data_IF_529014649603
#
_entry.id   IF_529014649603
#
_cell.length_a   1.000
_cell.length_b   1.000
_cell.length_c   1.000
_cell.angle_alpha   90.00
_cell.angle_beta   90.00
_cell.angle_gamma   90.00
#
_symmetry.space_group_name_H-M   'P 1'
#
loop_
_entity.id
_entity.type
_entity.pdbx_description
1 polymer ?
#
# COMPACT_ATOMS: atom_id res chain seq x y z
N UNK A 1 -14.97 -4.91 -26.81
CA UNK A 1 -14.51 -5.30 -26.74
C UNK A 1 -13.19 -4.50 -26.09
N UNK A 2 -12.75 -5.27 -25.34
CA UNK A 2 -11.40 -4.78 -24.16
C UNK A 2 -10.20 -4.41 -24.98
N UNK A 3 -9.65 -3.87 -25.45
CA UNK A 3 -8.68 -2.94 -25.81
C UNK A 3 -7.39 -3.91 -24.26
N UNK A 4 -6.84 -4.71 -25.14
CA UNK A 4 -5.58 -5.38 -24.85
C UNK A 4 -4.33 -4.23 -24.16
N UNK A 5 -4.15 -3.70 -22.85
CA UNK A 5 -3.52 -2.86 -22.83
C UNK A 5 -2.03 -3.70 -22.48
N UNK A 6 -0.77 -3.29 -22.73
CA UNK A 6 0.61 -3.93 -23.00
C UNK A 6 1.03 -3.96 -21.85
N UNK A 7 -0.04 -3.36 -20.55
CA UNK A 7 0.59 -3.95 -19.03
C UNK A 7 0.21 -5.09 -19.07
N UNK A 8 -1.05 -6.09 -19.82
CA UNK A 8 -1.05 -7.20 -18.99
C UNK A 8 -0.08 -8.28 -19.13
N UNK A 9 0.79 -7.92 -19.72
CA UNK A 9 1.21 -9.12 -20.46
C UNK A 9 3.09 -8.67 -19.69
N UNK A 10 3.08 -7.66 -18.92
CA UNK A 10 3.98 -7.68 -17.81
C UNK A 10 3.42 -7.96 -16.14
N UNK A 11 2.41 -8.07 -15.80
CA UNK A 11 1.77 -8.40 -14.80
C UNK A 11 1.28 -9.72 -14.49
N UNK A 12 1.86 -10.55 -14.98
CA UNK A 12 1.77 -12.30 -15.11
C UNK A 12 1.51 -12.50 -13.37
N UNK A 13 1.99 -11.97 -12.52
CA UNK A 13 2.35 -12.44 -11.39
C UNK A 13 1.05 -11.32 -10.09
N UNK A 14 0.22 -10.40 -10.79
CA UNK A 14 -0.75 -9.91 -10.13
C UNK A 14 -1.96 -10.49 -10.73
N UNK A 15 -3.11 -11.00 -9.64
CA UNK A 15 -3.95 -11.65 -9.69
C UNK A 15 -4.98 -10.84 -9.68
N UNK A 16 -5.01 -9.12 -8.74
CA UNK A 16 -5.54 -8.43 -8.95
C UNK A 16 -5.80 -7.15 -8.30
N UNK A 17 -5.77 -5.83 -8.82
CA UNK A 17 -5.72 -4.60 -8.43
C UNK A 17 -6.65 -4.39 -8.13
N UNK A 18 -6.90 -3.32 -6.61
CA UNK A 18 -7.88 -2.83 -6.45
C UNK A 18 -7.39 -1.32 -5.52
N UNK A 19 -8.50 -0.36 -5.98
CA UNK A 19 -8.72 1.16 -4.78
C UNK A 19 -9.67 1.08 -4.01
N UNK A 20 -9.35 1.72 -3.36
CA UNK A 20 -10.62 1.81 -2.12
C UNK A 20 -11.33 3.09 -2.33
N UNK A 21 -10.63 4.17 -2.94
CA UNK A 21 -11.20 5.95 -3.36
C UNK A 21 -10.53 5.89 -4.28
N UNK A 22 -11.57 6.99 -5.29
CA UNK A 22 -10.57 8.10 -6.12
C UNK A 22 -9.57 9.01 -5.59
N UNK A 23 -8.37 9.04 -6.20
CA UNK A 23 -7.64 9.76 -5.98
C UNK A 23 -7.77 11.48 -6.41
N UNK A 24 -8.88 12.02 -5.90
CA UNK A 24 -9.30 13.57 -6.54
C UNK A 24 -9.36 14.32 -4.82
N UNK A 25 -9.50 15.76 -5.02
CA UNK A 25 -9.83 16.90 -4.09
C UNK A 25 -9.36 16.57 -2.96
N UNK A 26 -10.15 16.41 -1.81
CA UNK A 26 -10.02 15.92 -0.08
C UNK A 26 -8.46 14.59 -0.41
N UNK A 27 -9.43 13.68 -0.71
CA UNK A 27 -8.04 12.47 -0.83
C UNK A 27 -7.21 12.56 -1.24
N UNK A 28 -7.26 13.11 -2.37
CA UNK A 28 -5.72 13.51 -3.27
C UNK A 28 -5.18 14.43 -1.84
N UNK A 29 -5.36 15.27 -1.45
CA UNK A 29 -4.26 16.21 -0.56
C UNK A 29 -3.93 15.23 0.84
N UNK A 30 -4.78 14.86 1.20
CA UNK A 30 -4.51 14.04 2.69
C UNK A 30 -3.43 12.48 1.96
N UNK A 31 -3.50 11.87 1.10
CA UNK A 31 -2.78 10.99 0.24
C UNK A 31 -1.30 11.75 -0.09
N UNK A 32 -1.29 12.98 -0.28
CA UNK A 32 -0.27 13.98 -0.55
C UNK A 32 0.64 14.09 0.54
N UNK A 33 -0.04 14.69 1.29
CA UNK A 33 0.48 14.94 3.46
C UNK A 33 0.95 13.93 4.00
N UNK A 34 0.40 12.60 3.94
CA UNK A 34 0.38 11.08 4.12
C UNK A 34 2.06 10.70 3.64
N UNK A 35 2.07 10.91 2.36
CA UNK A 35 3.48 10.87 2.01
C UNK A 35 4.63 11.42 1.86
N UNK A 36 4.31 12.83 1.77
CA UNK A 36 5.45 14.06 1.42
C UNK A 36 5.56 14.66 2.63
N UNK A 37 4.71 15.13 3.74
CA UNK A 37 4.27 16.24 4.26
C UNK A 37 4.77 15.94 6.27
N UNK A 38 4.89 14.67 5.81
CA UNK A 38 4.41 14.24 7.67
C UNK A 38 3.87 13.74 8.06
N UNK A 39 2.66 13.74 7.64
CA UNK A 39 1.65 13.80 8.13
C UNK A 39 1.13 12.47 8.23
N UNK A 40 1.92 11.71 9.60
CA UNK A 40 1.73 10.01 9.69
C UNK A 40 0.47 9.46 10.59
N UNK A 41 0.12 10.74 10.97
CA UNK A 41 -1.27 9.88 11.93
C UNK A 41 -2.26 9.79 11.10
N UNK A 42 -2.50 10.01 9.87
CA UNK A 42 -3.38 10.10 8.33
C UNK A 42 -3.24 8.26 8.11
N UNK A 43 -2.28 7.53 8.60
CA UNK A 43 -2.14 6.29 8.26
C UNK A 43 -3.14 5.20 8.59
N UNK A 44 -3.99 6.13 10.24
CA UNK A 44 -5.16 5.49 10.43
C UNK A 44 -6.99 5.43 9.83
N UNK A 45 -7.04 6.84 9.46
CA UNK A 45 -8.00 6.86 8.62
C UNK A 45 -7.98 6.22 7.27
N UNK A 46 -6.22 6.38 6.58
CA UNK A 46 -6.25 6.41 5.41
C UNK A 46 -6.53 4.44 4.98
N UNK A 47 -6.12 3.68 6.01
CA UNK A 47 -6.43 2.31 6.18
C UNK A 47 -7.59 1.76 6.52
N UNK A 48 -8.80 2.72 7.33
CA UNK A 48 -9.90 2.48 7.23
C UNK A 48 -10.57 2.14 6.11
N UNK A 49 -10.48 3.44 5.22
CA UNK A 49 -10.99 3.48 3.62
C UNK A 49 -10.13 2.34 2.70
N UNK A 50 -9.24 1.31 3.29
CA UNK A 50 -8.92 0.48 2.63
C UNK A 50 -9.65 -1.25 3.29
N UNK A 51 -10.43 -0.98 4.68
CA UNK A 51 -11.10 -2.27 5.26
C UNK A 51 -11.77 -2.50 3.86
N UNK A 52 -13.20 -2.02 3.60
CA UNK A 52 -14.35 -3.07 2.66
C UNK A 52 -13.30 -3.48 1.60
N UNK A 53 -12.12 -3.17 0.84
CA UNK A 53 -11.61 -4.20 -0.03
C UNK A 53 -10.70 -5.16 0.40
N UNK A 54 -10.18 -4.92 1.26
CA UNK A 54 -9.44 -6.42 2.23
C UNK A 54 -10.81 -7.33 2.09
N UNK A 55 -11.79 -6.78 3.24
CA UNK A 55 -13.17 -7.84 3.08
C UNK A 55 -13.30 -8.78 2.12
N UNK A 56 -13.71 -7.78 0.70
CA UNK A 56 -14.08 -8.58 -0.32
C UNK A 56 -12.80 -9.51 -1.42
N UNK A 57 -11.67 -8.79 -0.93
CA UNK A 57 -10.40 -9.44 -1.27
C UNK A 57 -10.12 -10.50 -0.67
N UNK A 58 -9.97 -10.74 0.52
CA UNK A 58 -9.63 -11.86 1.55
C UNK A 58 -10.47 -12.33 2.33
N UNK A 59 -11.44 -13.14 2.06
CA UNK A 59 -12.80 -13.76 2.98
C UNK A 59 -11.91 -14.78 4.38
N UNK A 60 -10.48 -14.87 3.84
CA UNK A 60 -9.58 -16.20 5.06
C UNK A 60 -8.40 -15.20 5.44
N UNK A 61 -8.49 -14.29 6.42
CA UNK A 61 -8.10 -13.45 6.60
C UNK A 61 -6.47 -13.46 7.20
N UNK A 62 -6.65 -14.59 8.40
CA UNK A 62 -5.37 -15.02 9.26
C UNK A 62 -4.73 -15.93 7.81
N UNK A 63 -4.47 -16.16 6.85
CA UNK A 63 -3.66 -16.88 6.47
C UNK A 63 -2.96 -16.25 4.97
N UNK A 64 -3.83 -14.25 5.36
CA UNK A 64 -3.44 -13.33 4.37
C UNK A 64 -2.66 -12.73 4.65
N UNK A 65 -1.09 -12.64 3.85
CA UNK A 65 -0.18 -12.04 4.35
C UNK A 65 0.21 -10.18 4.36
N UNK A 66 -0.14 -9.33 4.73
CA UNK A 66 -0.10 -8.00 3.89
C UNK A 66 1.45 -7.31 4.14
N UNK A 67 2.01 -6.90 3.11
CA UNK A 67 3.38 -6.71 3.17
C UNK A 67 3.57 -5.17 2.57
N UNK A 68 4.09 -4.47 3.55
CA UNK A 68 4.77 -3.20 3.24
C UNK A 68 5.79 -2.75 1.91
N UNK A 69 5.56 -2.44 1.16
CA UNK A 69 6.96 -2.07 -0.10
C UNK A 69 7.77 -0.92 0.60
N UNK A 70 8.83 -1.50 0.83
CA UNK A 70 10.45 -0.83 0.74
C UNK A 70 10.44 0.90 -0.08
N UNK A 71 10.94 1.53 0.53
CA UNK A 71 11.54 2.75 0.11
C UNK A 71 12.65 2.58 0.21
N UNK A 72 13.11 3.55 -1.34
CA UNK A 72 15.00 3.36 -1.26
C UNK A 72 15.82 3.56 -0.01
N UNK A 73 17.01 3.18 -0.16
CA UNK A 73 17.47 3.92 2.08
C UNK A 73 17.75 5.43 1.77
N UNK A 74 17.99 5.99 0.56
CA UNK A 74 17.55 7.66 0.34
C UNK A 74 16.68 8.25 0.49
N UNK A 75 15.71 7.74 0.05
CA UNK A 75 13.85 8.29 0.33
C UNK A 75 13.81 7.75 2.14
N UNK A 76 14.12 6.65 2.10
CA UNK A 76 13.93 6.43 3.53
C UNK A 76 14.26 7.54 4.32
N UNK A 77 15.55 7.69 4.17
CA UNK A 77 16.30 8.64 4.72
C UNK A 77 15.73 10.64 4.79
N UNK A 78 15.12 10.49 3.69
CA UNK A 78 14.73 11.90 3.13
C UNK A 78 13.36 11.87 3.98
N UNK A 79 12.71 11.17 3.87
CA UNK A 79 10.95 11.22 4.44
C UNK A 79 11.07 10.96 5.59
N UNK A 80 12.20 10.51 6.79
CA UNK A 80 12.07 9.91 7.78
C UNK A 80 11.22 8.84 7.97
N UNK A 81 10.22 8.09 7.24
CA UNK A 81 9.32 7.19 7.48
C UNK A 81 9.17 6.46 6.24
N UNK A 82 8.43 4.98 6.46
CA UNK A 82 7.74 4.29 5.38
C UNK A 82 6.19 4.49 5.39
N UNK A 83 5.58 5.26 4.45
CA UNK A 83 4.16 5.24 4.70
C UNK A 83 3.50 3.93 4.03
N UNK A 84 4.47 3.02 3.39
CA UNK A 84 3.32 1.57 3.58
C UNK A 84 3.41 0.93 4.65
N UNK A 85 4.66 1.03 5.18
CA UNK A 85 4.56 -0.10 6.58
C UNK A 85 4.12 0.90 7.36
N UNK A 86 3.24 2.05 7.85
CA UNK A 86 2.30 2.93 8.41
C UNK A 86 1.20 2.30 8.20
N UNK A 87 0.92 2.36 7.07
CA UNK A 87 -0.57 1.86 6.81
C UNK A 87 -1.00 0.07 7.05
N UNK A 88 0.44 -0.55 6.19
CA UNK A 88 0.17 -1.82 6.81
C UNK A 88 0.17 -2.55 8.12
N UNK A 89 0.86 -1.71 8.65
CA UNK A 89 0.50 -1.64 10.11
C UNK A 89 -0.95 -1.64 11.03
N UNK A 90 -1.53 -0.22 10.37
CA UNK A 90 -3.13 -0.24 10.97
C UNK A 90 -3.98 -1.00 10.10
N UNK A 91 -3.60 -1.39 8.79
CA UNK A 91 -5.04 -2.52 8.52
C UNK A 91 -4.36 -3.98 9.04
N UNK A 92 -2.93 -4.55 9.03
CA UNK A 92 -3.26 -6.05 10.15
C UNK A 92 -4.01 -5.47 11.60
N UNK A 93 -3.67 -4.24 12.36
CA UNK A 93 -4.49 -4.55 13.64
C UNK A 93 -6.03 -4.31 13.24
N UNK A 94 -6.57 -3.74 12.11
CA UNK A 94 -8.01 -3.76 12.10
C UNK A 94 -8.96 -5.15 10.97
N UNK A 95 -7.60 -6.01 10.40
CA UNK A 95 -8.41 -7.15 9.59
C UNK A 95 -7.90 -8.39 10.24
N UNK A 96 -6.92 -8.36 10.88
CA UNK A 96 -6.28 -9.57 11.60
C UNK A 96 -5.10 -10.26 10.40
N UNK A 97 -5.00 -9.20 9.86
CA UNK A 97 -3.86 -10.02 8.46
C UNK A 97 -2.58 -10.14 9.29
N UNK A 98 -1.91 -11.56 8.54
CA UNK A 98 -0.28 -11.69 8.90
C UNK A 98 0.45 -10.99 8.71
N UNK A 99 1.95 -11.21 9.17
CA UNK A 99 2.97 -10.45 8.94
C UNK A 99 3.83 -11.52 8.47
N UNK A 100 4.79 -11.46 7.63
CA UNK A 100 5.72 -12.32 6.98
C UNK A 100 6.95 -12.28 8.07
N UNK A 101 7.54 -13.55 8.15
CA UNK A 101 8.60 -13.93 10.06
C UNK A 101 9.61 -13.16 9.20
N UNK A 102 10.25 -12.17 8.02
CA UNK A 102 11.28 -11.78 7.73
C UNK A 102 11.55 -10.85 6.59
N UNK A 103 12.04 -9.82 6.19
CA UNK A 103 12.51 -9.01 5.35
C UNK A 103 12.11 -9.53 4.08
N UNK A 104 11.00 -9.33 3.20
CA UNK A 104 10.85 -10.25 1.85
C UNK A 104 10.72 -9.65 0.44
N UNK A 105 10.58 -8.06 1.15
CA UNK A 105 10.96 -6.91 0.01
C UNK A 105 12.60 -6.20 0.16
N UNK A 106 13.13 -5.71 -0.58
CA UNK A 106 14.28 -4.85 -0.67
C UNK A 106 13.56 -3.78 -1.97
N UNK A 107 13.85 -2.44 -1.55
CA UNK A 107 14.03 -1.46 -2.98
C UNK A 107 15.59 -1.77 -3.61
N UNK A 108 15.25 -2.05 -4.41
CA UNK A 108 17.22 -2.02 -5.03
C UNK A 108 17.29 -0.95 -6.29
N UNK A 109 16.45 -0.15 -6.53
CA UNK A 109 16.47 0.79 -7.59
C UNK A 109 15.86 2.21 -6.98
N UNK A 110 16.40 3.47 -6.85
CA UNK A 110 15.91 4.64 -6.84
C UNK A 110 14.85 5.02 -8.02
N UNK A 111 14.24 4.82 -8.34
CA UNK A 111 13.33 5.55 -9.16
C UNK A 111 12.44 6.86 -8.85
N UNK A 112 12.88 8.23 -9.91
CA UNK A 112 12.30 9.14 -9.61
C UNK A 112 10.39 8.83 -9.54
N UNK A 113 10.11 10.15 -8.24
CA UNK A 113 8.58 10.02 -7.97
C UNK A 113 7.59 10.39 -9.42
#
# INVERSE_FOLDING_TARGET
>A
MAQRCACRSRLRAISALRSAVVYEGPLERAIHRFKYDGWTALAGPLAQLLVPEVEAACPHRPSVLAVPVPLHPHRARARGYNQSELLVRQLRARQALGRPRRGRLVRVRDTPP
#
